data_IF_063509525554
#
_entry.id   IF_063509525554
#
_cell.length_a   1.000
_cell.length_b   1.000
_cell.length_c   1.000
_cell.angle_alpha   90.00
_cell.angle_beta   90.00
_cell.angle_gamma   90.00
#
_symmetry.space_group_name_H-M   'P 1'
#
loop_
_entity.id
_entity.type
_entity.pdbx_description
1 polymer ?
#
# COMPACT_ATOMS: atom_id res chain seq x y z
N UNK A 1 35.24 -12.75 -4.01
CA UNK A 1 35.12 -11.78 -3.36
C UNK A 1 33.59 -11.70 -3.68
N UNK A 2 33.24 -12.22 -5.05
CA UNK A 2 32.19 -12.09 -6.36
C UNK A 2 31.03 -13.10 -5.05
N UNK A 3 31.32 -14.42 -5.22
CA UNK A 3 30.62 -15.56 -4.70
C UNK A 3 30.37 -15.40 -3.52
N UNK A 4 31.05 -14.92 -2.64
CA UNK A 4 30.69 -14.57 -1.09
C UNK A 4 29.22 -13.81 -1.08
N UNK A 5 29.38 -12.43 -2.39
CA UNK A 5 28.38 -11.90 -2.63
C UNK A 5 27.04 -12.62 -2.77
N UNK A 6 27.07 -12.99 -3.82
CA UNK A 6 26.16 -13.88 -4.34
C UNK A 6 25.07 -15.12 -3.56
N UNK A 7 26.32 -15.30 -2.82
CA UNK A 7 25.86 -16.15 -1.49
C UNK A 7 25.04 -15.79 -0.91
N UNK A 8 25.43 -14.25 -0.08
CA UNK A 8 24.81 -13.41 0.92
C UNK A 8 23.55 -13.21 -0.02
N UNK A 9 23.65 -12.60 -0.79
CA UNK A 9 22.26 -11.77 -1.46
C UNK A 9 21.29 -13.10 -1.69
N UNK A 10 21.93 -14.50 -2.19
CA UNK A 10 20.76 -15.09 -2.16
C UNK A 10 19.85 -15.88 -0.98
N UNK A 11 21.08 -15.96 -0.21
CA UNK A 11 20.21 -16.48 1.46
C UNK A 11 19.55 -15.53 1.83
N UNK A 12 19.91 -14.34 1.95
CA UNK A 12 18.69 -12.81 2.05
C UNK A 12 17.39 -12.85 1.46
N UNK A 13 17.76 -13.06 0.13
CA UNK A 13 16.45 -13.47 -0.71
C UNK A 13 15.57 -14.41 -0.11
N UNK A 14 15.99 -15.64 -0.13
CA UNK A 14 15.50 -16.75 0.06
C UNK A 14 15.13 -16.76 1.77
N UNK A 15 15.28 -16.12 2.51
CA UNK A 15 14.74 -16.07 4.05
C UNK A 15 13.82 -15.11 4.00
N UNK A 16 13.82 -14.25 2.82
CA UNK A 16 13.25 -13.11 2.77
C UNK A 16 11.74 -13.86 2.39
N UNK A 17 11.77 -14.23 1.59
CA UNK A 17 10.80 -14.95 0.07
C UNK A 17 9.82 -15.95 1.45
N UNK A 18 10.58 -16.50 1.84
CA UNK A 18 10.36 -17.88 2.74
C UNK A 18 9.58 -17.28 4.15
N UNK A 19 9.91 -16.09 4.85
CA UNK A 19 9.15 -15.32 5.44
C UNK A 19 7.93 -14.50 4.48
N UNK A 20 8.24 -14.12 4.27
CA UNK A 20 6.75 -13.06 3.42
C UNK A 20 5.66 -14.32 2.98
N UNK A 21 6.33 -15.48 2.30
CA UNK A 21 5.29 -16.14 1.73
C UNK A 21 4.47 -17.07 2.97
N UNK A 22 5.49 -17.03 4.08
CA UNK A 22 4.47 -17.95 5.68
C UNK A 22 3.91 -16.41 6.13
N UNK A 23 3.88 -15.49 6.21
CA UNK A 23 3.06 -14.17 6.74
C UNK A 23 1.93 -13.78 5.96
N UNK A 24 1.98 -14.43 4.42
CA UNK A 24 0.61 -13.68 3.66
C UNK A 24 0.27 -14.97 2.99
N UNK A 25 0.36 -16.56 3.48
CA UNK A 25 -0.24 -17.41 3.29
C UNK A 25 0.08 -18.10 1.85
N UNK A 26 1.20 -17.44 1.35
CA UNK A 26 0.99 -17.80 0.16
C UNK A 26 1.52 -16.77 -0.93
N UNK A 27 2.41 -16.73 -2.29
CA UNK A 27 2.25 -15.80 -2.93
C UNK A 27 1.47 -16.10 -4.18
N UNK A 28 0.23 -15.19 -4.28
CA UNK A 28 -0.82 -14.92 -5.02
C UNK A 28 -0.86 -13.67 -6.11
N UNK A 29 -2.04 -13.59 -7.41
CA UNK A 29 -2.21 -12.61 -7.61
C UNK A 29 -2.38 -11.25 -7.09
N UNK A 30 -3.90 -11.28 -6.45
CA UNK A 30 -3.89 -10.19 -4.98
C UNK A 30 -2.39 -9.73 -5.07
N UNK A 31 -1.55 -10.59 -3.70
CA UNK A 31 -0.62 -10.15 -3.48
C UNK A 31 0.35 -9.27 -4.32
N UNK A 32 0.66 -10.01 -5.45
CA UNK A 32 1.57 -9.28 -6.53
C UNK A 32 0.62 -8.22 -7.09
N UNK A 33 -0.58 -7.66 -7.11
CA UNK A 33 -1.38 -6.84 -7.65
C UNK A 33 -1.02 -5.51 -6.61
N UNK A 34 -1.41 -6.06 -4.90
CA UNK A 34 -1.33 -5.52 -4.14
C UNK A 34 0.28 -4.26 -4.46
N UNK A 35 1.47 -5.01 -4.36
CA UNK A 35 2.84 -4.89 -4.11
C UNK A 35 3.26 -3.94 -5.24
N UNK A 36 2.41 -3.99 -6.36
CA UNK A 36 2.66 -3.22 -8.59
C UNK A 36 1.78 -2.35 -7.89
N UNK A 37 1.02 -2.19 -6.89
CA UNK A 37 0.36 -1.11 -7.05
C UNK A 37 1.17 0.09 -5.70
N UNK A 38 1.78 -0.69 -4.47
CA UNK A 38 2.23 0.43 -3.82
C UNK A 38 3.30 1.12 -3.98
N UNK A 39 4.06 -0.09 -4.93
CA UNK A 39 5.24 0.40 -5.74
C UNK A 39 5.04 1.83 -6.96
N UNK A 40 4.29 1.80 -7.13
CA UNK A 40 3.67 2.75 -8.39
C UNK A 40 2.87 3.95 -7.61
N UNK A 41 2.75 3.70 -6.66
CA UNK A 41 2.04 4.96 -5.84
C UNK A 41 3.28 5.24 -5.01
N UNK A 42 4.26 4.87 -4.89
CA UNK A 42 5.58 5.36 -4.34
C UNK A 42 6.11 6.17 -5.24
N UNK A 43 6.06 5.75 -6.68
CA UNK A 43 7.12 5.84 -7.71
C UNK A 43 6.29 7.35 -8.10
N UNK A 44 5.04 7.44 -8.07
CA UNK A 44 4.37 8.64 -8.23
C UNK A 44 4.44 9.32 -7.52
N UNK A 45 4.27 9.49 -5.89
CA UNK A 45 3.87 10.01 -5.28
C UNK A 45 5.59 11.25 -5.15
N UNK A 46 6.66 10.30 -5.41
CA UNK A 46 7.91 10.50 -5.23
C UNK A 46 8.61 11.50 -6.57
N UNK A 47 7.37 11.11 -7.85
CA UNK A 47 7.68 11.91 -8.83
C UNK A 47 6.98 13.53 -9.03
N UNK A 48 5.96 13.25 -8.32
CA UNK A 48 4.88 14.67 -7.85
C UNK A 48 6.00 15.40 -6.55
N UNK A 49 6.89 14.92 -5.89
CA UNK A 49 7.55 15.74 -4.97
C UNK A 49 9.03 16.09 -5.60
N UNK A 50 9.14 15.33 -6.16
CA UNK A 50 10.47 16.19 -7.07
C UNK A 50 10.31 16.73 -8.27
N UNK A 51 9.18 16.90 -8.64
CA UNK A 51 8.94 17.98 -9.65
C UNK A 51 8.23 19.64 -9.12
N UNK A 52 7.66 19.07 -7.93
CA UNK A 52 6.97 20.46 -7.17
C UNK A 52 8.44 20.77 -5.90
N UNK A 53 9.49 20.34 -6.06
CA UNK A 53 10.93 20.53 -5.55
C UNK A 53 10.31 20.09 -3.55
N UNK A 54 9.68 19.54 -3.38
CA UNK A 54 8.92 19.06 -2.04
C UNK A 54 9.73 17.93 -1.43
N UNK A 55 10.58 17.68 -1.43
CA UNK A 55 11.28 16.05 -1.20
C UNK A 55 11.69 16.51 0.46
N UNK A 56 10.67 16.50 1.27
CA UNK A 56 10.64 16.43 2.68
C UNK A 56 10.89 15.00 3.30
N UNK A 57 12.24 14.83 3.28
CA UNK A 57 12.30 13.13 3.99
C UNK A 57 11.04 12.95 5.02
N UNK A 58 10.99 13.92 5.51
CA UNK A 58 10.12 13.39 6.99
C UNK A 58 8.72 12.76 6.36
N UNK A 59 7.92 13.70 5.45
CA UNK A 59 7.06 12.70 4.27
C UNK A 59 7.26 11.67 4.14
N UNK A 60 8.10 11.38 2.77
CA UNK A 60 8.63 10.44 2.34
C UNK A 60 9.03 8.97 3.57
N UNK A 61 9.08 9.46 4.85
CA UNK A 61 9.08 8.23 6.09
C UNK A 61 8.00 7.74 6.39
N UNK A 62 7.10 8.68 6.15
CA UNK A 62 5.69 8.40 6.93
C UNK A 62 5.27 7.99 5.96
N UNK A 63 5.35 7.90 4.65
CA UNK A 63 4.87 7.20 3.25
C UNK A 63 5.08 6.10 3.74
N UNK A 64 6.41 5.68 3.65
CA UNK A 64 7.18 4.23 3.81
C UNK A 64 6.34 3.20 4.84
N UNK A 65 6.62 3.99 6.06
CA UNK A 65 5.91 3.41 7.10
C UNK A 65 4.67 2.62 7.14
N UNK A 66 3.90 3.73 6.19
CA UNK A 66 2.05 3.43 6.07
C UNK A 66 2.20 2.45 5.16
N UNK A 67 2.63 2.03 4.14
CA UNK A 67 2.88 0.96 3.47
C UNK A 67 3.71 -0.19 3.84
N UNK A 68 4.02 -0.31 4.96
CA UNK A 68 4.80 -1.30 5.76
C UNK A 68 3.58 -2.08 6.24
N UNK A 69 2.34 -0.91 6.68
CA UNK A 69 1.29 -1.16 7.55
C UNK A 69 0.21 -1.62 7.36
N UNK A 70 0.28 -1.97 5.59
CA UNK A 70 -0.53 -2.47 4.99
C UNK A 70 -0.04 -3.92 4.72
N UNK A 71 0.86 -4.20 4.33
CA UNK A 71 1.51 -5.62 4.70
C UNK A 71 1.17 -6.44 6.03
N UNK A 72 1.73 -5.57 6.77
CA UNK A 72 1.23 -6.04 8.47
C UNK A 72 -0.35 -6.30 8.58
N UNK A 73 -1.31 -5.44 8.15
CA UNK A 73 -2.69 -5.84 8.28
C UNK A 73 -3.05 -7.05 7.47
N UNK A 74 -2.39 -7.04 6.21
CA UNK A 74 -2.46 -8.21 5.36
C UNK A 74 -2.25 -9.53 6.16
N UNK A 75 -1.08 -9.60 6.79
CA UNK A 75 -0.69 -10.91 7.47
C UNK A 75 -1.49 -10.87 8.90
N UNK A 76 -2.32 -10.11 9.47
CA UNK A 76 -3.16 -10.01 10.41
C UNK A 76 -4.42 -10.65 10.06
N UNK A 77 -4.75 -10.42 9.09
CA UNK A 77 -5.91 -11.00 8.12
C UNK A 77 -5.80 -12.18 7.46
N UNK A 78 -4.32 -12.54 7.25
CA UNK A 78 -3.95 -13.89 7.14
C UNK A 78 -4.07 -14.94 8.26
N UNK A 79 -3.55 -14.50 9.14
CA UNK A 79 -3.58 -15.59 10.35
C UNK A 79 -5.25 -15.57 10.99
N UNK A 80 -5.97 -14.77 11.01
CA UNK A 80 -7.30 -14.33 11.14
C UNK A 80 -8.07 -15.86 9.89
N UNK A 81 -7.72 -15.65 9.19
CA UNK A 81 -7.99 -16.72 7.74
C UNK A 81 -7.50 -17.87 8.34
N UNK A 82 -6.65 -18.47 8.27
CA UNK A 82 -6.13 -19.24 9.15
C UNK A 82 -6.77 -20.24 10.23
N UNK A 83 -7.02 -19.42 11.60
CA UNK A 83 -7.81 -19.79 12.77
C UNK A 83 -9.22 -20.34 12.12
N UNK A 84 -10.04 -19.62 10.99
CA UNK A 84 -10.87 -19.38 10.64
C UNK A 84 -11.50 -20.74 9.82
N UNK A 85 -10.26 -21.64 9.25
CA UNK A 85 -10.27 -22.61 8.87
C UNK A 85 -9.80 -22.32 7.04
N UNK A 86 -8.77 -21.44 6.89
CA UNK A 86 -8.57 -21.16 5.89
C UNK A 86 -9.18 -20.78 4.81
N UNK A 87 -10.30 -19.74 4.79
CA UNK A 87 -11.17 -19.18 4.39
C UNK A 87 -11.13 -18.43 2.92
N UNK A 88 -9.66 -17.57 3.59
CA UNK A 88 -9.08 -16.55 2.58
C UNK A 88 -9.84 -15.28 2.47
N UNK A 89 -10.90 -14.92 2.99
CA UNK A 89 -12.22 -13.96 2.91
C UNK A 89 -11.53 -12.78 3.72
N UNK A 90 -11.45 -12.77 4.76
CA UNK A 90 -10.51 -11.57 5.67
C UNK A 90 -9.30 -10.83 5.20
N UNK A 91 -8.52 -11.55 4.71
CA UNK A 91 -7.31 -11.36 3.72
C UNK A 91 -7.43 -10.78 2.44
N UNK A 92 -8.32 -11.10 1.49
CA UNK A 92 -8.94 -10.70 0.17
C UNK A 92 -9.68 -9.51 0.65
N UNK A 93 -10.63 -9.06 1.44
CA UNK A 93 -11.05 -8.01 1.74
C UNK A 93 -10.06 -6.99 2.18
N UNK A 94 -9.01 -7.63 3.06
CA UNK A 94 -8.05 -6.32 3.48
C UNK A 94 -7.18 -5.74 2.27
N UNK A 95 -6.95 -6.58 1.56
CA UNK A 95 -6.52 -6.47 0.43
C UNK A 95 -6.83 -5.75 -0.97
N UNK A 96 -8.17 -6.15 -0.59
CA UNK A 96 -8.97 -5.26 -1.75
C UNK A 96 -9.75 -3.76 -1.65
N UNK A 97 -9.38 -3.64 0.09
CA UNK A 97 -9.73 -1.77 0.68
C UNK A 97 -8.41 -1.37 0.35
N UNK A 98 -6.88 -2.04 0.48
CA UNK A 98 -5.98 -1.74 -0.05
C UNK A 98 -5.76 -1.16 -1.19
N UNK A 99 -6.06 -2.20 -2.08
CA UNK A 99 -6.12 -1.81 -3.34
C UNK A 99 -6.86 -0.83 -4.15
N UNK A 100 -7.96 -0.66 -3.53
CA UNK A 100 -8.76 0.78 -3.85
C UNK A 100 -7.90 2.08 -3.27
N UNK A 101 -7.52 1.94 -1.97
CA UNK A 101 -6.79 3.06 -1.13
C UNK A 101 -5.28 3.56 -1.94
N UNK A 102 -4.94 2.08 -2.29
CA UNK A 102 -3.58 2.82 -3.00
C UNK A 102 -3.76 3.19 -4.88
N UNK A 103 -4.64 3.15 -5.45
CA UNK A 103 -5.43 2.75 -6.68
C UNK A 103 -5.43 4.52 -6.28
N UNK A 104 -6.61 5.08 -5.11
CA UNK A 104 -6.93 6.27 -5.14
C UNK A 104 -5.79 7.21 -5.24
N UNK A 105 -4.77 7.11 -4.17
CA UNK A 105 -3.50 7.61 -3.92
C UNK A 105 -2.67 7.80 -5.38
N UNK A 106 -2.59 6.58 -6.42
CA UNK A 106 -2.06 7.31 -7.40
C UNK A 106 -2.71 7.82 -8.46
N UNK A 107 -4.05 7.95 -8.22
CA UNK A 107 -5.11 8.45 -9.36
C UNK A 107 -4.57 10.19 -8.93
N UNK A 108 -4.69 10.29 -7.68
CA UNK A 108 -4.65 11.96 -6.69
C UNK A 108 -3.19 12.09 -7.23
N UNK A 109 -1.97 11.58 -7.15
CA UNK A 109 -0.60 11.86 -8.06
C UNK A 109 -0.60 12.01 -9.37
N UNK A 110 -1.02 11.47 -9.88
CA UNK A 110 -1.12 11.55 -11.26
C UNK A 110 -1.86 12.77 -12.07
N UNK A 111 -3.05 12.98 -11.17
CA UNK A 111 -3.94 14.27 -11.35
C UNK A 111 -2.71 15.87 -11.15
N UNK A 112 -2.32 15.64 -10.26
CA UNK A 112 -0.93 16.58 -9.64
C UNK A 112 -0.07 16.85 -11.05
N UNK A 113 0.20 15.78 -11.63
CA UNK A 113 1.61 16.03 -12.79
C UNK A 113 0.59 15.94 -13.80
N UNK A 114 -0.42 16.14 -13.46
CA UNK A 114 -1.05 17.27 -14.88
C UNK A 114 -1.56 16.08 -15.95
N UNK A 115 -1.74 14.38 -15.68
CA UNK A 115 -2.20 13.73 -16.36
C UNK A 115 -4.08 13.80 -16.23
N UNK A 116 -5.06 13.72 -17.65
CA UNK A 116 -5.93 13.30 -17.59
C UNK A 116 -6.86 12.72 -17.03
N UNK A 117 -7.40 13.22 -16.07
CA UNK A 117 -8.20 11.58 -15.27
C UNK A 117 -9.75 12.06 -15.89
N UNK A 118 -10.41 10.88 -16.34
CA UNK A 118 -12.33 11.02 -16.25
C UNK A 118 -12.83 11.18 -15.32
N UNK A 119 -13.60 12.10 -14.85
CA UNK A 119 -14.69 13.01 -14.32
C UNK A 119 -15.12 11.63 -13.54
N UNK A 120 -15.66 10.93 -13.70
CA UNK A 120 -16.02 9.98 -13.17
C UNK A 120 -15.05 9.39 -11.62
N UNK A 121 -13.70 9.12 -12.05
CA UNK A 121 -12.61 8.87 -10.71
C UNK A 121 -12.82 10.74 -10.29
N UNK A 122 -12.50 11.63 -11.08
CA UNK A 122 -12.35 12.70 -10.05
C UNK A 122 -13.72 13.43 -9.21
N UNK A 123 -14.77 12.68 -9.14
CA UNK A 123 -15.92 13.16 -8.69
C UNK A 123 -15.53 11.84 -7.37
N UNK A 124 -15.73 10.69 -7.47
CA UNK A 124 -15.43 9.66 -6.67
C UNK A 124 -13.83 10.18 -5.78
N UNK A 125 -13.26 10.52 -6.15
CA UNK A 125 -11.92 10.89 -4.88
C UNK A 125 -12.26 11.94 -4.37
N UNK A 126 -13.04 13.33 -4.93
CA UNK A 126 -13.56 14.44 -3.75
C UNK A 126 -14.75 13.65 -3.10
N UNK A 127 -15.76 12.78 -3.31
CA UNK A 127 -16.94 12.31 -2.39
C UNK A 127 -16.27 11.19 -1.46
N UNK A 128 -14.44 10.96 -1.43
CA UNK A 128 -14.07 9.57 -0.69
C UNK A 128 -13.33 11.01 0.36
N UNK A 129 -12.52 12.08 -0.03
CA UNK A 129 -11.97 12.72 0.65
C UNK A 129 -12.95 13.56 1.86
N UNK A 130 -14.35 14.09 1.35
CA UNK A 130 -15.00 15.16 2.08
C UNK A 130 -15.74 13.97 2.96
N UNK A 131 -15.98 12.46 3.11
CA UNK A 131 -16.41 11.74 3.49
C UNK A 131 -15.25 11.93 4.79
N UNK A 132 -14.16 11.57 4.46
CA UNK A 132 -12.86 11.24 5.21
C UNK A 132 -12.87 12.46 6.61
N UNK A 133 -13.02 13.84 6.01
CA UNK A 133 -12.90 14.97 6.76
C UNK A 133 -14.23 15.07 7.74
N UNK A 134 -15.25 14.73 7.52
CA UNK A 134 -17.05 14.69 8.58
C UNK A 134 -16.47 13.43 9.99
N UNK A 135 -15.92 12.00 9.28
CA UNK A 135 -15.37 11.87 10.27
C UNK A 135 -14.58 11.58 11.16
N UNK A 136 -13.36 12.38 10.61
CA UNK A 136 -12.45 12.88 11.35
C UNK A 136 -13.02 14.14 12.44
N UNK A 137 -13.56 14.84 12.12
CA UNK A 137 -14.25 15.82 13.00
C UNK A 137 -15.29 15.26 13.84
N UNK A 138 -16.00 14.60 13.29
CA UNK A 138 -17.19 13.71 14.01
C UNK A 138 -16.36 13.03 15.17
N UNK A 139 -15.37 12.46 14.95
CA UNK A 139 -14.02 11.93 16.28
C UNK A 139 -13.80 12.00 17.25
N UNK A 140 -13.49 13.81 17.11
CA UNK A 140 -12.65 14.73 17.44
C UNK A 140 -13.66 16.04 18.45
N UNK A 141 -15.04 16.09 18.71
CA UNK A 141 -15.42 16.67 19.57
C UNK A 141 -15.01 16.74 21.17
N UNK A 142 -14.29 17.82 21.45
CA UNK A 142 -13.63 18.04 22.96
C UNK A 142 -15.07 17.57 23.81
N UNK A 143 -14.97 16.62 24.59
CA UNK A 143 -15.18 16.40 25.77
C UNK A 143 -15.08 17.18 26.81
#
# INVERSE_FOLDING_TARGET
MEERITLTVKTLSTAFGAVAGYLFGGWNVLINLLLILVVVDWLTGFGVAWVNGQLMSRKGFYGIARKIAVFMMVTVAHFIDVVLGNLKYFQNAVIFFYLANELLSILENVGRMGLPIPKVFQRAIEILESKSEEEESATHEPK
#
